data_IF_310156547900
#
_entry.id   IF_310156547900
#
_cell.length_a   1.000
_cell.length_b   1.000
_cell.length_c   1.000
_cell.angle_alpha   90.00
_cell.angle_beta   90.00
_cell.angle_gamma   90.00
#
_symmetry.space_group_name_H-M   'P 1'
#
loop_
_entity.id
_entity.type
_entity.pdbx_description
1 polymer ?
#
# COMPACT_ATOMS: atom_id res chain seq x y z
N UNK A 1 -12.59 -9.85 4.20
CA UNK A 1 -12.53 -10.34 2.74
C UNK A 1 -12.38 -8.56 1.93
N UNK A 2 -12.13 -8.71 1.32
CA UNK A 2 -11.63 -7.05 0.20
C UNK A 2 -12.65 -6.79 -0.49
N UNK A 3 -13.12 -5.83 -0.28
CA UNK A 3 -14.81 -5.56 -1.51
C UNK A 3 -13.94 -4.93 -2.90
N UNK A 4 -14.25 -5.62 -3.97
CA UNK A 4 -13.79 -5.17 -4.86
C UNK A 4 -14.39 -4.27 -6.06
N UNK A 5 -14.76 -3.97 -5.52
CA UNK A 5 -15.98 -2.87 -6.36
C UNK A 5 -15.19 -2.17 -7.32
N UNK A 6 -13.58 -1.91 -7.50
CA UNK A 6 -12.79 -1.09 -8.66
C UNK A 6 -12.53 -2.32 -9.67
N UNK A 7 -12.69 -3.89 -8.93
CA UNK A 7 -12.55 -4.98 -10.18
C UNK A 7 -13.69 -5.26 -11.09
N UNK A 8 -14.91 -4.47 -11.11
CA UNK A 8 -15.90 -4.82 -11.26
C UNK A 8 -16.21 -4.11 -12.43
N UNK A 9 -15.62 -2.66 -12.49
CA UNK A 9 -15.51 -1.71 -13.58
C UNK A 9 -14.80 -2.02 -15.01
N UNK A 10 -15.59 -2.66 -15.80
CA UNK A 10 -15.07 -2.56 -17.09
C UNK A 10 -14.37 -2.13 -17.86
N UNK A 11 -14.15 -1.00 -17.38
CA UNK A 11 -13.44 0.21 -18.08
C UNK A 11 -11.94 0.55 -17.27
N UNK A 12 -11.65 -0.55 -15.86
CA UNK A 12 -10.36 -0.09 -15.44
C UNK A 12 -9.20 -1.24 -15.66
N UNK A 13 -8.33 -0.70 -16.42
CA UNK A 13 -7.28 -1.88 -16.52
C UNK A 13 -6.53 -1.98 -15.21
N UNK A 14 -6.26 -3.20 -15.31
CA UNK A 14 -5.14 -3.33 -13.99
C UNK A 14 -4.39 -4.72 -14.33
N UNK A 15 -3.51 -4.68 -13.70
CA UNK A 15 -2.40 -5.82 -14.00
C UNK A 15 -1.81 -6.57 -12.59
N UNK A 16 -2.39 -7.91 -12.43
CA UNK A 16 -1.34 -8.54 -11.22
C UNK A 16 -0.20 -8.56 -11.37
N UNK A 17 0.80 -7.87 -10.54
CA UNK A 17 2.17 -7.89 -10.95
C UNK A 17 3.06 -8.67 -10.10
N UNK A 18 2.55 -9.71 -9.34
CA UNK A 18 3.58 -10.98 -8.28
C UNK A 18 2.99 -12.26 -9.34
N UNK A 19 3.95 -13.18 -8.83
CA UNK A 19 3.57 -14.81 -8.85
C UNK A 19 2.46 -14.84 -7.71
N UNK A 20 1.57 -15.99 -7.78
CA UNK A 20 0.44 -16.23 -6.93
C UNK A 20 1.32 -16.87 -5.40
N UNK A 21 0.93 -16.34 -4.33
CA UNK A 21 1.10 -16.68 -3.12
C UNK A 21 0.41 -17.48 -2.33
N UNK A 22 0.60 -18.45 -1.54
CA UNK A 22 -0.03 -19.18 -0.86
C UNK A 22 -0.06 -18.28 0.85
N UNK A 23 -1.19 -18.71 1.09
CA UNK A 23 -1.98 -18.19 2.60
C UNK A 23 -0.45 -18.09 3.55
N UNK A 24 -0.18 -19.83 3.47
CA UNK A 24 1.10 -20.24 4.82
C UNK A 24 2.10 -18.92 4.09
N UNK A 25 2.79 -18.90 2.48
CA UNK A 25 3.29 -17.65 2.67
C UNK A 25 3.68 -16.74 2.73
N UNK A 26 2.24 -16.11 3.13
CA UNK A 26 2.09 -14.51 3.28
C UNK A 26 2.29 -14.64 5.05
N UNK A 27 1.07 -15.32 5.71
CA UNK A 27 1.61 -15.29 6.98
C UNK A 27 2.88 -15.88 7.50
N UNK A 28 3.64 -16.52 7.06
CA UNK A 28 4.91 -16.63 7.21
C UNK A 28 5.68 -15.43 7.61
N UNK A 29 5.47 -14.43 6.29
CA UNK A 29 6.02 -13.13 6.01
C UNK A 29 5.63 -12.16 7.02
N UNK A 30 4.69 -12.43 7.57
CA UNK A 30 3.80 -11.11 8.38
C UNK A 30 3.79 -11.76 9.62
N UNK A 31 4.17 -13.04 9.87
CA UNK A 31 4.09 -13.91 11.39
C UNK A 31 4.85 -12.73 12.33
N UNK A 32 6.07 -11.93 12.25
CA UNK A 32 6.61 -10.97 13.34
C UNK A 32 5.49 -9.94 13.68
N UNK A 33 4.53 -9.73 12.96
CA UNK A 33 3.65 -8.35 13.24
C UNK A 33 2.42 -8.78 13.38
N UNK A 34 1.51 -8.18 14.27
CA UNK A 34 0.10 -8.83 14.45
C UNK A 34 -0.59 -7.12 14.59
N UNK A 35 -1.02 -6.54 13.53
CA UNK A 35 -2.02 -5.25 13.72
C UNK A 35 -3.31 -5.48 12.84
N UNK A 36 -3.92 -4.58 13.60
CA UNK A 36 -5.66 -4.17 13.07
C UNK A 36 -5.45 -4.53 11.62
N UNK A 37 -6.58 -5.32 11.17
CA UNK A 37 -6.44 -5.08 9.69
C UNK A 37 -5.66 -6.51 9.24
N UNK A 38 -5.16 -6.89 9.21
CA UNK A 38 -3.98 -7.99 9.01
C UNK A 38 -4.40 -8.81 8.00
N UNK A 39 -5.53 -9.68 8.73
CA UNK A 39 -6.25 -10.60 7.72
C UNK A 39 -6.70 -9.80 6.33
N UNK A 40 -7.36 -8.75 6.56
CA UNK A 40 -7.84 -8.30 5.00
C UNK A 40 -6.69 -8.00 4.12
N UNK A 41 -5.68 -7.86 4.74
CA UNK A 41 -4.69 -7.30 3.87
C UNK A 41 -3.69 -8.89 3.36
N UNK A 42 -3.87 -10.16 4.13
CA UNK A 42 -3.56 -11.33 3.92
C UNK A 42 -4.10 -11.74 2.63
N UNK A 43 -5.42 -11.67 2.95
CA UNK A 43 -6.62 -11.79 1.54
C UNK A 43 -6.17 -10.68 0.25
N UNK A 44 -5.77 -10.07 0.53
CA UNK A 44 -5.54 -9.09 -0.92
C UNK A 44 -4.40 -9.44 -1.56
N UNK A 45 -3.55 -10.00 -0.73
CA UNK A 45 -1.79 -10.57 -1.09
C UNK A 45 -2.42 -11.66 -1.84
N UNK A 46 -3.21 -12.71 -1.09
CA UNK A 46 -3.14 -13.80 -1.68
C UNK A 46 -4.59 -14.30 -2.67
N UNK A 47 -5.05 -12.70 -3.23
CA UNK A 47 -5.95 -13.08 -4.22
C UNK A 47 -5.27 -12.48 -5.39
N UNK A 48 -4.79 -11.12 -5.20
CA UNK A 48 -4.41 -10.88 -6.07
C UNK A 48 -2.39 -9.61 -5.47
N UNK A 49 -1.86 -11.14 -5.66
CA UNK A 49 -0.09 -10.33 -5.52
C UNK A 49 0.36 -9.30 -6.36
N UNK A 50 -0.44 -7.97 -5.84
CA UNK A 50 0.48 -6.71 -5.85
C UNK A 50 -0.62 -6.14 -7.49
N UNK A 51 -1.08 -5.19 -7.41
CA UNK A 51 -1.67 -4.60 -8.63
C UNK A 51 -0.95 -3.32 -9.00
N UNK A 52 -0.96 -3.70 -10.49
CA UNK A 52 -0.72 -1.82 -11.10
C UNK A 52 -1.62 -1.71 -11.91
N UNK A 53 -1.88 -0.07 -11.63
CA UNK A 53 -3.11 0.40 -12.58
C UNK A 53 -2.51 1.55 -13.22
N UNK A 54 -2.79 1.10 -14.82
CA UNK A 54 -1.65 1.49 -15.81
C UNK A 54 -2.32 3.85 -15.42
N UNK A 55 -3.57 3.41 -15.48
CA UNK A 55 -3.99 5.36 -15.63
C UNK A 55 -4.49 6.04 -13.85
N UNK A 56 -3.49 4.99 -13.05
CA UNK A 56 -3.61 5.44 -11.83
C UNK A 56 -5.22 5.68 -11.39
N UNK A 57 -4.86 5.42 -9.57
CA UNK A 57 -6.36 5.60 -9.09
C UNK A 57 -6.42 6.50 -8.21
N UNK A 58 -7.35 7.37 -8.04
CA UNK A 58 -7.86 8.22 -7.17
C UNK A 58 -7.65 7.85 -5.91
N UNK A 59 -6.99 8.47 -4.47
CA UNK A 59 -7.45 7.71 -3.19
C UNK A 59 -8.40 8.98 -2.49
N UNK A 60 -9.39 8.39 -2.36
CA UNK A 60 -10.43 9.38 -1.71
C UNK A 60 -10.33 9.19 -0.06
N UNK A 61 -9.59 10.58 0.16
CA UNK A 61 -9.37 10.94 1.95
C UNK A 61 -9.77 12.17 2.35
N UNK A 62 -9.74 12.08 3.10
CA UNK A 62 -10.37 13.98 4.31
C UNK A 62 -8.97 15.07 3.89
N UNK A 63 -8.28 14.06 3.67
CA UNK A 63 -6.89 15.40 3.56
C UNK A 63 -6.75 15.94 2.09
N UNK A 64 -8.00 15.41 1.30
CA UNK A 64 -8.53 15.84 -0.20
C UNK A 64 -7.39 16.14 -1.04
N UNK A 65 -6.45 15.98 -1.35
CA UNK A 65 -4.76 16.71 -1.56
C UNK A 65 -4.48 15.72 -3.16
N UNK A 66 -5.73 15.66 -3.35
CA UNK A 66 -5.42 14.32 -4.94
C UNK A 66 -4.50 13.56 -5.24
N UNK A 67 -4.34 12.38 -3.78
CA UNK A 67 -3.12 11.59 -3.86
C UNK A 67 -3.73 10.69 -4.64
N UNK A 68 -2.93 9.73 -5.26
CA UNK A 68 -3.28 8.48 -6.09
C UNK A 68 -2.46 7.39 -5.52
N UNK A 69 -2.89 6.56 -6.44
CA UNK A 69 -1.84 5.29 -6.36
C UNK A 69 -2.12 4.73 -7.61
N UNK A 70 -0.61 4.35 -8.19
CA UNK A 70 -0.72 4.02 -9.01
C UNK A 70 -0.02 2.22 -9.45
N UNK A 71 0.37 1.46 -7.78
CA UNK A 71 1.04 0.03 -7.87
C UNK A 71 0.90 -0.01 -6.50
N UNK A 72 0.48 -1.25 -5.75
CA UNK A 72 0.20 -1.81 -5.04
C UNK A 72 1.25 -2.94 -4.85
N UNK A 73 1.87 -3.21 -3.70
CA UNK A 73 3.35 -3.91 -4.05
C UNK A 73 3.19 -5.45 -3.98
N UNK A 74 4.06 -5.91 -4.53
CA UNK A 74 3.76 -7.33 -4.59
C UNK A 74 4.72 -7.88 -3.60
N UNK A 75 4.28 -9.10 -2.70
CA UNK A 75 5.42 -9.76 -1.93
C UNK A 75 6.39 -10.58 -2.52
N UNK A 76 7.45 -10.39 -2.21
CA UNK A 76 8.93 -10.75 -2.57
C UNK A 76 9.46 -10.49 -4.06
N UNK A 77 8.84 -8.62 -4.14
CA UNK A 77 8.92 -8.12 -5.04
C UNK A 77 9.48 -6.52 -5.09
N UNK A 78 7.98 -6.06 -4.83
CA UNK A 78 8.27 -4.93 -4.49
C UNK A 78 8.33 -4.39 -2.85
N UNK A 79 7.49 -5.22 -1.89
CA UNK A 79 7.69 -4.89 -0.96
C UNK A 79 9.06 -5.02 -0.02
N UNK A 80 9.92 -6.10 -0.65
CA UNK A 80 11.03 -6.13 -0.13
C UNK A 80 12.04 -5.35 -0.73
N UNK A 81 11.72 -5.15 -1.82
CA UNK A 81 12.69 -4.01 -2.65
C UNK A 81 12.85 -3.21 -2.33
N UNK A 82 11.73 -1.94 -1.85
CA UNK A 82 11.54 -0.77 -1.80
C UNK A 82 12.01 -0.81 0.10
N UNK A 83 11.80 -1.70 0.85
CA UNK A 83 11.41 -1.77 1.98
C UNK A 83 13.54 -1.76 2.62
N UNK A 84 13.97 -2.54 1.31
CA UNK A 84 15.75 -2.68 2.08
C UNK A 84 16.24 -0.99 1.30
N UNK A 85 15.74 -0.80 -0.10
CA UNK A 85 16.22 0.39 -0.22
C UNK A 85 15.71 1.89 1.11
N UNK A 86 14.43 1.79 1.34
CA UNK A 86 14.44 2.62 2.70
C UNK A 86 15.21 2.26 3.71
N UNK A 87 15.41 1.19 4.21
CA UNK A 87 16.26 1.40 5.13
C UNK A 87 17.89 2.00 5.03
N UNK A 88 18.05 1.86 4.00
CA UNK A 88 19.34 2.29 3.42
C UNK A 88 19.61 3.81 2.99
N UNK A 89 18.41 4.55 3.12
CA UNK A 89 18.03 6.01 2.98
C UNK A 89 17.76 6.90 4.46
N UNK A 90 19.58 7.47 4.61
CA UNK A 90 19.09 8.14 5.61
C UNK A 90 18.19 8.87 6.27
N UNK A 91 16.85 9.86 4.91
CA UNK A 91 15.82 10.29 5.50
C UNK A 91 15.36 9.29 5.61
N UNK A 92 15.14 8.11 6.09
CA UNK A 92 14.14 7.33 6.88
C UNK A 92 14.75 6.63 8.13
N UNK A 93 14.60 7.43 9.20
CA UNK A 93 14.88 6.75 10.30
C UNK A 93 14.60 5.16 10.81
N UNK A 94 15.64 4.57 11.20
CA UNK A 94 15.36 2.77 11.35
C UNK A 94 13.98 2.84 12.30
N UNK A 95 14.01 3.59 12.86
CA UNK A 95 12.23 3.24 14.22
C UNK A 95 11.66 3.45 13.01
N UNK A 96 11.73 4.28 12.27
CA UNK A 96 10.11 4.41 11.22
C UNK A 96 10.73 2.88 10.38
N UNK A 97 11.51 2.50 9.35
CA UNK A 97 11.26 1.95 8.63
C UNK A 97 11.22 0.12 9.33
N UNK A 98 11.64 -0.03 10.93
CA UNK A 98 11.38 -0.63 11.57
C UNK A 98 9.85 -1.24 11.89
N UNK A 99 9.06 0.03 12.30
CA UNK A 99 7.68 -0.30 12.55
C UNK A 99 6.86 -0.31 11.38
N UNK A 100 7.22 0.09 10.22
CA UNK A 100 6.55 0.19 9.05
C UNK A 100 6.75 -0.17 8.05
N UNK A 101 6.02 -0.84 6.72
CA UNK A 101 5.92 -1.66 5.79
C UNK A 101 5.47 -0.68 4.49
N UNK A 102 6.39 -0.45 3.34
CA UNK A 102 5.67 -0.50 2.26
C UNK A 102 5.15 -0.67 1.54
N UNK A 103 3.66 -0.47 0.89
CA UNK A 103 2.57 -1.27 0.61
C UNK A 103 1.89 -0.54 -0.55
N UNK A 104 2.54 0.64 -1.45
CA UNK A 104 1.90 1.27 -2.56
C UNK A 104 2.76 2.39 -2.81
N UNK A 105 2.76 2.88 -4.09
CA UNK A 105 3.45 4.02 -4.53
C UNK A 105 2.34 4.84 -5.41
N UNK A 106 2.43 6.08 -5.90
CA UNK A 106 2.09 6.82 -6.67
C UNK A 106 2.92 7.18 -8.35
N UNK A 107 2.21 7.88 -8.73
CA UNK A 107 3.24 7.91 -10.67
C UNK A 107 4.61 8.41 -10.40
N UNK A 108 4.54 9.46 -8.99
CA UNK A 108 5.79 10.42 -8.65
C UNK A 108 6.73 9.27 -7.92
N UNK A 109 6.37 8.21 -7.42
CA UNK A 109 7.42 8.12 -6.58
C UNK A 109 7.12 8.27 -5.15
N UNK A 110 6.19 8.53 -4.96
CA UNK A 110 5.89 8.75 -3.37
C UNK A 110 5.41 7.41 -2.75
N UNK A 111 5.36 7.46 -1.45
CA UNK A 111 5.10 5.43 -1.09
C UNK A 111 3.89 5.84 0.03
N UNK A 112 3.31 4.40 -0.20
CA UNK A 112 2.08 4.12 1.04
C UNK A 112 3.20 3.74 2.33
N UNK A 113 2.86 3.19 3.54
CA UNK A 113 3.42 2.92 4.28
C UNK A 113 2.34 2.14 5.32
N UNK A 114 2.34 0.81 5.59
CA UNK A 114 1.72 0.61 6.91
C UNK A 114 2.10 0.36 8.13
N UNK A 115 1.63 0.72 8.66
CA UNK A 115 2.17 0.70 10.47
C UNK A 115 1.83 -0.57 10.94
N UNK A 116 2.96 -1.00 11.69
CA UNK A 116 2.70 -2.91 11.76
C UNK A 116 2.60 -3.01 13.32
N UNK A 117 1.99 -2.04 14.21
CA UNK A 117 1.19 -1.74 15.08
C UNK A 117 0.08 -1.45 15.19
N UNK A 118 -0.57 -0.22 14.63
CA UNK A 118 -1.30 0.49 14.56
C UNK A 118 -2.52 0.11 13.57
N UNK A 119 -2.06 -0.81 12.33
CA UNK A 119 -2.27 -1.10 11.24
C UNK A 119 -3.04 0.28 10.35
N UNK A 120 -2.71 1.31 10.59
CA UNK A 120 -2.59 2.74 9.87
C UNK A 120 -1.92 2.62 8.86
N UNK A 121 -2.59 3.09 7.62
CA UNK A 121 -1.83 3.02 6.25
C UNK A 121 -1.17 5.26 6.05
N UNK A 122 -0.30 5.25 6.05
CA UNK A 122 0.38 6.44 5.75
C UNK A 122 0.97 7.15 4.27
N UNK A 123 0.95 8.22 3.82
CA UNK A 123 1.46 8.59 3.06
C UNK A 123 2.63 9.25 3.15
N UNK A 124 3.85 9.18 2.28
CA UNK A 124 5.18 9.79 2.73
C UNK A 124 5.30 10.51 1.26
N UNK A 125 5.55 11.95 1.67
CA UNK A 125 5.47 12.79 0.61
C UNK A 125 7.67 13.06 0.37
N UNK A 126 8.08 12.27 -0.34
CA UNK A 126 9.57 12.07 -0.40
C UNK A 126 10.08 13.30 -0.48
N UNK A 127 9.62 14.46 -1.21
CA UNK A 127 9.83 15.83 -0.97
C UNK A 127 10.21 16.40 0.22
N UNK A 128 10.02 15.92 1.28
CA UNK A 128 9.92 16.45 2.45
C UNK A 128 10.35 15.20 3.40
N UNK A 129 10.39 13.99 3.20
CA UNK A 129 10.43 12.88 3.51
C UNK A 129 9.59 12.77 5.17
N UNK A 130 10.32 11.46 5.91
CA UNK A 130 9.20 10.86 6.87
C UNK A 130 9.19 12.53 8.15
N UNK A 131 9.91 13.45 8.40
CA UNK A 131 10.08 13.66 9.25
C UNK A 131 8.79 14.92 9.30
N UNK A 132 8.44 15.69 7.79
CA UNK A 132 7.53 16.24 7.74
C UNK A 132 6.79 16.51 6.39
N UNK A 133 6.92 15.64 5.72
CA UNK A 133 6.18 14.71 4.95
C UNK A 133 5.11 13.69 4.89
N UNK A 134 4.83 13.48 6.24
CA UNK A 134 4.24 11.78 6.53
C UNK A 134 2.73 12.50 6.92
N UNK A 135 1.61 11.68 6.24
CA UNK A 135 0.15 11.75 6.61
C UNK A 135 -0.80 10.39 7.12
N UNK A 136 -1.22 10.60 7.86
CA UNK A 136 -2.41 9.21 8.04
C UNK A 136 -3.22 9.58 6.85
N UNK A 137 -3.59 8.38 5.93
CA UNK A 137 -4.54 8.38 5.45
C UNK A 137 -5.58 7.34 5.36
N UNK A 138 -5.27 6.47 6.10
CA UNK A 138 -6.28 5.28 6.52
C UNK A 138 -6.49 4.52 7.16
N UNK A 139 -7.85 4.27 8.21
CA UNK A 139 -7.29 3.62 9.54
C UNK A 139 -6.79 2.25 9.22
N UNK A 140 -6.90 1.34 8.08
CA UNK A 140 -6.51 0.33 7.90
C UNK A 140 -6.58 0.08 6.55
N UNK A 141 -5.84 -0.98 6.28
CA UNK A 141 -5.48 -1.59 4.88
C UNK A 141 -6.59 -1.52 4.18
N UNK A 142 -8.13 -1.92 4.31
CA UNK A 142 -9.32 -2.22 3.93
C UNK A 142 -9.80 -1.58 3.73
N UNK A 143 -9.72 0.20 4.70
CA UNK A 143 -10.26 1.33 4.52
C UNK A 143 -9.60 2.27 3.54
N UNK A 144 -8.42 1.91 3.29
CA UNK A 144 -7.47 2.15 2.16
C UNK A 144 -7.77 1.87 0.98
N UNK A 145 -7.81 0.65 0.79
CA UNK A 145 -8.50 -0.26 -0.29
C UNK A 145 -9.50 0.36 -0.62
N UNK A 146 -10.73 0.28 0.06
CA UNK A 146 -11.86 0.82 -0.46
C UNK A 146 -12.39 2.55 -0.91
N UNK A 147 -11.17 2.82 -0.30
CA UNK A 147 -11.49 4.44 -0.76
C UNK A 147 -10.57 4.41 -2.12
N UNK A 148 -10.14 3.45 -2.81
CA UNK A 148 -9.38 4.02 -4.13
C UNK A 148 -10.52 4.06 -5.26
N UNK A 149 -10.47 4.86 -5.84
CA UNK A 149 -11.58 4.74 -7.21
C UNK A 149 -10.57 5.32 -8.48
N UNK A 150 -11.31 5.03 -9.87
CA UNK A 150 -11.03 5.81 -11.08
C UNK A 150 -10.43 7.36 -10.94
N UNK A 151 -9.58 7.39 -11.41
CA UNK A 151 -9.02 9.11 -11.55
C UNK A 151 -10.18 10.00 -11.92
N UNK A 152 -10.82 9.61 -12.64
CA UNK A 152 -12.23 10.10 -13.06
C UNK A 152 -13.66 9.74 -12.42
N UNK A 153 -13.14 9.58 -11.39
CA UNK A 153 -14.18 9.56 -10.11
C UNK A 153 -14.94 10.92 -9.59
N UNK A 154 -16.15 11.63 -9.85
CA UNK A 154 -16.95 12.63 -9.15
C UNK A 154 -17.20 12.37 -7.54
#
# INVERSE_FOLDING_TARGET
MLNNVLIDEGALRKEVIGSSVSHTEVAQFLHPWDFPGKDDYMDFLCESNGLFFPDGLCLKSDLCMGLEVETLYDLRGRIERYWAIAKENPDYPDAFTTGHMPIANDAAGNMYWIDLVSGEVLFIDSEYGVAEGLYVVSDSFSSFYSALCPMHCD
#
